data_IF_294673584766
#
_entry.id   IF_294673584766
#
_cell.length_a   1.000
_cell.length_b   1.000
_cell.length_c   1.000
_cell.angle_alpha   90.00
_cell.angle_beta   90.00
_cell.angle_gamma   90.00
#
_symmetry.space_group_name_H-M   'P 1'
#
loop_
_entity.id
_entity.type
_entity.pdbx_description
1 polymer ?
#
# COMPACT_ATOMS: atom_id res chain seq x y z
N UNK A 1 8.00 7.97 12.73
CA UNK A 1 6.77 6.52 12.62
C UNK A 1 6.26 6.43 10.98
N UNK A 2 6.30 5.22 10.74
CA UNK A 2 5.22 5.16 9.67
C UNK A 2 4.26 5.79 9.09
N UNK A 3 3.43 5.76 10.01
CA UNK A 3 2.71 7.07 9.76
C UNK A 3 2.97 8.41 9.26
N UNK A 4 4.17 9.56 10.22
CA UNK A 4 4.84 9.87 9.64
C UNK A 4 5.37 9.92 7.89
N UNK A 5 5.50 9.13 8.13
CA UNK A 5 6.74 9.00 6.68
C UNK A 5 5.80 8.86 5.96
N UNK A 6 4.82 8.53 5.41
CA UNK A 6 3.59 7.87 4.86
C UNK A 6 2.95 9.27 4.50
N UNK A 7 2.77 10.49 5.60
CA UNK A 7 2.16 11.71 5.27
C UNK A 7 3.13 12.55 4.44
N UNK A 8 3.97 12.68 4.93
CA UNK A 8 5.70 13.33 4.67
C UNK A 8 5.37 13.17 2.97
N UNK A 9 5.63 11.74 2.76
CA UNK A 9 5.58 11.31 1.08
C UNK A 9 4.69 11.94 0.43
N UNK A 10 3.42 11.53 0.72
CA UNK A 10 2.31 12.33 0.05
C UNK A 10 2.07 13.45 0.19
N UNK A 11 2.80 14.28 0.92
CA UNK A 11 2.81 15.75 0.88
C UNK A 11 3.81 16.16 -0.13
N UNK A 12 5.18 15.73 -0.59
CA UNK A 12 6.42 15.43 -1.30
C UNK A 12 5.65 15.06 -2.44
N UNK A 13 4.70 14.55 -3.11
CA UNK A 13 3.84 13.49 -4.42
C UNK A 13 3.29 14.82 -5.06
N UNK A 14 2.70 15.92 -4.26
CA UNK A 14 1.95 16.90 -4.71
C UNK A 14 2.35 17.55 -5.47
N UNK A 15 4.30 17.58 -5.58
CA UNK A 15 5.27 18.41 -5.98
C UNK A 15 5.63 17.60 -7.14
N UNK A 16 6.22 16.27 -7.21
CA UNK A 16 7.20 15.89 -8.09
C UNK A 16 6.63 14.18 -7.90
N UNK A 17 6.84 13.76 -9.17
CA UNK A 17 6.61 12.23 -9.16
C UNK A 17 7.44 11.50 -8.41
N UNK A 18 6.79 10.56 -7.28
CA UNK A 18 7.54 9.77 -6.55
C UNK A 18 7.53 8.70 -6.43
N UNK A 19 8.40 7.49 -6.30
CA UNK A 19 8.10 6.27 -6.56
C UNK A 19 9.14 5.28 -4.53
N UNK A 20 8.03 4.56 -3.96
CA UNK A 20 8.44 4.35 -2.58
C UNK A 20 8.28 2.75 -2.70
N UNK A 21 9.23 2.04 -2.64
CA UNK A 21 9.22 0.65 -2.46
C UNK A 21 9.15 0.63 -0.55
N UNK A 22 8.14 0.00 -0.11
CA UNK A 22 7.68 -0.09 1.42
C UNK A 22 7.20 -1.22 1.79
N UNK A 23 7.57 -1.94 2.70
CA UNK A 23 6.68 -3.11 3.46
C UNK A 23 5.94 -2.46 4.42
N UNK A 24 5.10 -1.30 4.79
CA UNK A 24 5.16 -0.80 5.97
C UNK A 24 3.09 -0.23 4.83
N UNK A 25 2.29 -1.29 5.80
CA UNK A 25 0.73 -0.63 5.26
C UNK A 25 0.69 0.92 5.38
N UNK A 26 1.19 1.67 6.55
CA UNK A 26 0.89 3.07 6.86
C UNK A 26 1.68 3.87 5.83
N UNK A 27 2.53 3.69 4.96
CA UNK A 27 2.98 4.51 4.00
C UNK A 27 2.44 4.02 2.40
N UNK A 28 2.14 2.39 2.56
CA UNK A 28 1.43 2.20 0.72
C UNK A 28 -0.18 2.79 1.00
N UNK A 29 -0.43 2.81 2.06
CA UNK A 29 -2.19 3.74 2.10
C UNK A 29 -2.10 5.30 1.67
N UNK A 30 -0.86 5.88 2.11
CA UNK A 30 -1.27 6.78 1.43
C UNK A 30 -0.48 7.56 -0.14
N UNK A 31 -0.26 6.47 -0.84
CA UNK A 31 0.02 6.07 -2.33
C UNK A 31 -1.22 6.90 -3.10
N UNK A 32 -1.18 7.42 -4.01
CA UNK A 32 -1.95 7.50 -5.09
C UNK A 32 -2.27 6.09 -5.73
N UNK A 33 -1.28 5.52 -6.27
CA UNK A 33 -1.42 4.50 -6.96
C UNK A 33 -0.32 3.48 -6.36
N UNK A 34 -1.25 1.94 -5.92
CA UNK A 34 -0.35 0.74 -5.56
C UNK A 34 -0.39 -0.23 -6.59
N UNK A 35 1.22 -0.64 -6.89
CA UNK A 35 1.92 -1.61 -7.53
C UNK A 35 1.98 -2.65 -6.72
N UNK A 36 1.71 -3.66 -6.94
CA UNK A 36 2.42 -4.92 -6.21
C UNK A 36 2.71 -6.00 -7.41
N UNK A 37 3.68 -6.01 -6.93
CA UNK A 37 4.96 -6.94 -7.32
C UNK A 37 5.08 -8.35 -6.87
N UNK A 38 4.60 -9.33 -7.84
CA UNK A 38 4.05 -10.80 -8.07
C UNK A 38 5.63 -11.87 -8.52
N UNK A 39 6.35 -12.36 -7.54
CA UNK A 39 6.84 -13.60 -7.67
C UNK A 39 6.49 -14.52 -8.18
N UNK A 40 6.83 -14.95 -9.46
CA UNK A 40 6.26 -16.45 -9.72
C UNK A 40 7.80 -17.17 -9.92
N UNK A 41 7.53 -18.62 -9.22
CA UNK A 41 8.11 -19.38 -8.95
C UNK A 41 8.36 -20.38 -10.20
N UNK A 42 8.41 -19.64 -11.42
CA UNK A 42 8.61 -20.96 -12.55
C UNK A 42 10.07 -21.11 -13.23
N UNK A 43 10.47 -21.65 -13.62
CA UNK A 43 11.87 -22.13 -14.45
C UNK A 43 11.89 -21.39 -15.76
N UNK A 44 12.67 -19.85 -15.68
CA UNK A 44 13.30 -19.10 -15.49
C UNK A 44 11.80 -18.22 -14.15
N UNK A 45 12.52 -18.19 -12.90
CA UNK A 45 11.81 -17.13 -12.56
C UNK A 45 11.44 -15.98 -12.78
N UNK A 46 9.70 -15.49 -12.68
CA UNK A 46 9.79 -14.58 -13.15
C UNK A 46 8.93 -13.64 -12.30
N UNK A 47 8.62 -12.29 -12.74
CA UNK A 47 8.10 -11.10 -11.91
C UNK A 47 6.90 -10.25 -12.56
N UNK A 48 5.77 -10.04 -12.12
CA UNK A 48 4.83 -9.45 -12.53
C UNK A 48 4.32 -8.42 -11.98
N UNK A 49 4.80 -7.16 -12.33
CA UNK A 49 3.60 -5.85 -11.92
C UNK A 49 1.85 -5.78 -12.24
N UNK A 50 1.52 -5.36 -10.96
CA UNK A 50 0.03 -5.12 -11.12
C UNK A 50 -0.33 -4.01 -10.77
N UNK A 51 -1.31 -3.49 -11.14
CA UNK A 51 -1.65 -1.99 -10.45
C UNK A 51 -3.04 -2.51 -9.91
N UNK A 52 -3.14 -1.90 -8.72
CA UNK A 52 -4.31 -2.43 -7.87
C UNK A 52 -5.13 -1.47 -7.43
N UNK A 53 -6.40 -1.98 -8.14
CA UNK A 53 -7.83 -1.19 -7.85
C UNK A 53 -8.08 -0.88 -6.37
N UNK A 54 -9.47 0.23 -5.79
CA UNK A 54 -9.14 0.13 -4.36
C UNK A 54 -9.68 -0.94 -3.46
N UNK A 55 -10.57 -1.54 -4.30
CA UNK A 55 -11.14 -3.21 -2.91
C UNK A 55 -9.44 -3.61 -3.15
N UNK A 56 -9.13 -4.05 -3.90
CA UNK A 56 -7.69 -4.77 -3.87
C UNK A 56 -6.20 -4.13 -2.78
N UNK A 57 -6.40 -2.91 -3.26
CA UNK A 57 -6.01 -2.40 -1.92
C UNK A 57 -6.19 -2.38 -0.36
N UNK A 58 -7.41 -2.15 -0.12
CA UNK A 58 -7.61 -2.44 1.29
C UNK A 58 -7.41 -4.53 1.14
N UNK A 59 -7.66 -5.28 0.14
CA UNK A 59 -7.08 -6.67 0.55
C UNK A 59 -5.71 -6.81 1.16
N UNK A 60 -4.40 -6.00 0.02
CA UNK A 60 -3.39 -5.77 0.15
C UNK A 60 -2.84 -5.67 1.43
N UNK A 61 -3.63 -3.93 1.88
CA UNK A 61 -3.15 -3.28 2.83
C UNK A 61 -3.70 -4.44 3.96
N UNK A 62 -4.65 -4.85 4.37
CA UNK A 62 -4.71 -5.58 5.13
C UNK A 62 -3.66 -7.06 5.34
N UNK A 63 -3.14 -7.80 4.28
CA UNK A 63 -2.39 -8.67 4.36
C UNK A 63 -0.92 -7.81 4.73
N UNK A 64 -0.76 -6.60 4.56
CA UNK A 64 0.82 -6.32 5.00
C UNK A 64 0.86 -6.02 6.52
N UNK A 65 -0.58 -5.78 7.01
CA UNK A 65 -0.76 -5.49 8.05
C UNK A 65 -0.96 -6.79 9.37
N UNK A 66 -1.63 -7.93 8.59
CA UNK A 66 -2.39 -8.99 9.50
C UNK A 66 -1.43 -10.50 9.22
N UNK A 67 -0.30 -10.47 8.58
CA UNK A 67 0.42 -11.64 8.50
C UNK A 67 -0.45 -12.79 7.41
N UNK A 68 -0.84 -13.64 7.86
CA UNK A 68 -0.48 -15.03 6.97
C UNK A 68 -2.35 -14.95 6.50
N UNK A 69 -3.29 -14.63 7.51
CA UNK A 69 -4.74 -14.63 7.59
C UNK A 69 -5.46 -12.87 7.59
N UNK A 70 -6.20 -12.85 6.90
CA UNK A 70 -7.20 -11.68 6.61
C UNK A 70 -8.50 -11.92 7.27
N UNK A 71 -8.46 -11.29 8.50
CA UNK A 71 -9.38 -11.47 9.37
C UNK A 71 -10.63 -10.04 8.91
N UNK A 72 -11.63 -10.31 9.68
CA UNK A 72 -12.57 -8.73 9.67
C UNK A 72 -11.67 -7.83 10.04
N UNK A 73 -11.02 -8.10 11.42
CA UNK A 73 -10.62 -6.78 12.34
C UNK A 73 -9.56 -6.02 11.33
N UNK A 74 -8.68 -7.14 10.59
CA UNK A 74 -7.32 -6.43 9.29
C UNK A 74 -8.16 -5.35 8.32
N UNK A 75 -9.47 -6.16 7.85
CA UNK A 75 -9.91 -5.41 6.75
C UNK A 75 -10.39 -4.15 6.92
N UNK A 76 -11.00 -4.07 8.40
CA UNK A 76 -11.64 -2.81 8.90
C UNK A 76 -10.58 -2.21 8.96
N UNK A 77 -9.24 -2.17 9.46
CA UNK A 77 -8.00 -1.37 9.99
C UNK A 77 -7.49 -0.57 8.46
N UNK A 78 -7.58 -1.87 7.25
CA UNK A 78 -6.93 -1.89 6.31
C UNK A 78 -7.74 -0.61 5.31
N UNK A 79 -9.24 -0.45 5.93
CA UNK A 79 -10.01 0.51 5.35
C UNK A 79 -10.32 1.99 5.87
N UNK A 80 -9.81 2.01 7.06
CA UNK A 80 -9.40 2.94 8.19
C UNK A 80 -7.94 3.88 7.15
N UNK A 81 -6.72 3.25 7.58
CA UNK A 81 -5.62 3.50 7.13
C UNK A 81 -5.68 4.17 5.44
N UNK A 82 -6.91 3.89 4.65
CA UNK A 82 -7.44 4.40 3.31
C UNK A 82 -8.39 5.57 3.72
N UNK A 83 -8.94 5.48 4.67
CA UNK A 83 -9.85 7.29 4.99
C UNK A 83 -8.58 8.20 5.31
N UNK A 84 -7.58 7.78 6.31
CA UNK A 84 -6.83 8.83 6.82
C UNK A 84 -6.21 9.20 5.51
N UNK A 85 -6.30 8.53 4.36
CA UNK A 85 -4.83 9.54 3.64
C UNK A 85 -4.93 11.14 3.58
N UNK A 86 -3.32 11.62 3.49
CA UNK A 86 -3.23 12.49 3.32
C UNK A 86 -4.54 13.71 2.79
N UNK A 87 -4.43 14.89 2.72
CA UNK A 87 -5.01 15.74 1.92
C UNK A 87 -4.99 17.09 2.00
N UNK A 88 -4.15 17.38 0.87
CA UNK A 88 -3.94 18.79 0.72
C UNK A 88 -4.93 19.90 1.35
N UNK A 89 -4.14 20.65 1.57
CA UNK A 89 -5.05 22.09 2.13
C UNK A 89 -5.92 23.12 1.13
#
# INVERSE_FOLDING_TARGET
TAEVVGRLLADLAQHVQLLCITHQAQVAAQSDQHLLVKKQQTDPASSTIIELDEEQRILELARMSGGVEISETTLQHAKQLRQLKFQPA
#
